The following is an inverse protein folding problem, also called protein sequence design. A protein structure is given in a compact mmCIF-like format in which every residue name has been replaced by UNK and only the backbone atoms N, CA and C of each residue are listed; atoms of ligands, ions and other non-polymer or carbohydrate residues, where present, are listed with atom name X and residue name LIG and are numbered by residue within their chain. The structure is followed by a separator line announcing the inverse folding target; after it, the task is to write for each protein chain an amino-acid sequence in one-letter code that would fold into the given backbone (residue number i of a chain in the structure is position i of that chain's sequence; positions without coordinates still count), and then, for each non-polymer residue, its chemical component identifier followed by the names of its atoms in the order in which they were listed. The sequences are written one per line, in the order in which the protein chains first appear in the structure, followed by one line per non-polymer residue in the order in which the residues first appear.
data_IF_968547812588
#
_entry.id   IF_968547812588
#
_cell.length_a   1.000
_cell.length_b   1.000
_cell.length_c   1.000
_cell.angle_alpha   90.00
_cell.angle_beta   90.00
_cell.angle_gamma   90.00
#
_symmetry.space_group_name_H-M   'P 1'
#
loop_
_entity.id
_entity.type
_entity.pdbx_description
1 polymer ?
#
# COMPACT_ATOMS: atom_id res chain seq x y z
N UNK A 1 -11.26 -1.29 9.78
CA UNK A 1 -10.36 -1.46 8.67
C UNK A 1 -8.83 -1.93 9.67
N UNK A 2 -8.07 -2.39 8.77
CA UNK A 2 -6.89 -3.36 9.36
C UNK A 2 -5.83 -2.93 8.69
N UNK A 3 -4.17 -2.42 9.27
CA UNK A 3 -3.47 -2.44 8.74
C UNK A 3 -2.21 -3.38 8.32
N UNK A 4 -1.79 -4.05 7.96
CA UNK A 4 -0.74 -5.06 8.01
C UNK A 4 0.66 -4.49 8.64
N UNK A 5 1.23 -5.64 9.13
CA UNK A 5 2.46 -4.76 9.61
C UNK A 5 3.41 -4.09 8.38
N UNK A 6 3.04 -5.09 6.79
CA UNK A 6 3.92 -4.55 6.00
C UNK A 6 3.35 -3.19 5.36
N UNK A 7 2.26 -2.66 5.55
CA UNK A 7 1.89 -1.68 5.49
C UNK A 7 2.36 -0.51 5.99
N UNK A 8 2.01 -0.84 7.76
CA UNK A 8 3.14 -0.16 9.12
C UNK A 8 4.53 0.56 8.59
N UNK A 9 5.14 -0.91 8.73
CA UNK A 9 6.96 -0.74 8.41
C UNK A 9 6.67 0.80 7.25
N UNK A 10 6.10 0.18 6.30
CA UNK A 10 6.34 1.01 5.20
C UNK A 10 6.10 2.83 5.61
N UNK A 11 4.82 3.03 6.00
CA UNK A 11 4.18 4.11 6.33
C UNK A 11 5.72 4.58 7.66
N UNK A 12 5.69 3.98 8.57
CA UNK A 12 6.45 4.63 9.62
C UNK A 12 7.85 4.79 9.19
N UNK A 13 8.98 4.01 8.28
CA UNK A 13 9.68 4.60 8.31
C UNK A 13 9.31 5.74 7.22
N UNK A 14 8.64 5.55 5.89
CA UNK A 14 8.32 7.46 5.43
C UNK A 14 7.82 8.38 6.99
N UNK A 15 6.87 7.87 7.65
CA UNK A 15 6.69 8.98 8.69
C UNK A 15 7.81 9.51 9.09
N UNK A 16 9.53 8.70 9.46
CA UNK A 16 10.32 8.96 10.35
C UNK A 16 11.16 9.09 9.02
N UNK A 17 10.88 9.59 7.97
CA UNK A 17 11.88 9.99 7.05
C UNK A 17 11.22 11.72 6.76
N UNK A 18 9.40 12.20 7.06
CA UNK A 18 9.00 13.36 7.22
C UNK A 18 9.38 13.91 8.54
N UNK A 19 9.48 13.13 9.43
CA UNK A 19 10.05 13.99 10.74
C UNK A 19 11.74 14.54 10.87
N UNK A 20 12.52 13.92 10.39
CA UNK A 20 13.70 14.27 9.83
C UNK A 20 13.73 15.50 9.14
N UNK A 21 13.27 15.38 7.71
CA UNK A 21 13.08 16.18 7.06
C UNK A 21 12.29 17.85 7.77
N UNK A 22 11.26 17.36 8.28
CA UNK A 22 10.71 18.96 9.53
C UNK A 22 12.20 19.01 10.60
N UNK A 23 12.24 18.78 11.50
CA UNK A 23 13.63 18.76 11.90
C UNK A 23 14.52 20.11 11.00
N UNK A 24 14.86 19.50 9.86
CA UNK A 24 16.01 20.04 9.01
C UNK A 24 15.58 21.70 8.50
N UNK A 25 14.45 21.44 8.16
CA UNK A 25 13.76 22.76 7.66
C UNK A 25 11.82 22.68 8.18
N UNK A 26 11.40 23.08 9.15
CA UNK A 26 10.24 23.63 9.49
C UNK A 26 9.06 23.69 8.67
N UNK A 27 9.84 24.80 8.00
CA UNK A 27 8.48 25.90 6.91
C UNK A 27 8.58 25.15 5.81
N UNK A 28 9.07 24.83 5.21
CA UNK A 28 10.02 24.05 3.91
C UNK A 28 9.21 22.61 3.71
N UNK A 29 9.17 21.58 4.37
CA UNK A 29 9.36 20.29 4.65
C UNK A 29 7.97 19.85 4.28
N UNK A 30 7.22 20.45 3.81
CA UNK A 30 5.48 20.02 2.95
C UNK A 30 5.94 19.96 2.12
N UNK A 31 6.66 20.97 1.59
CA UNK A 31 6.80 20.70 -0.19
C UNK A 31 7.64 20.06 -0.68
N UNK A 32 8.32 19.03 0.27
CA UNK A 32 9.23 17.70 -0.34
C UNK A 32 8.14 16.64 -0.76
N UNK A 33 9.11 15.53 -1.25
CA UNK A 33 8.42 14.70 -1.82
C UNK A 33 7.48 13.30 -0.77
N UNK A 34 8.28 13.16 0.33
CA UNK A 34 8.18 12.52 1.21
C UNK A 34 7.12 12.68 1.87
N UNK A 35 6.63 13.76 2.32
CA UNK A 35 4.92 14.69 2.43
C UNK A 35 4.44 14.61 2.01
N UNK A 36 4.15 14.84 0.96
CA UNK A 36 3.42 14.53 -0.73
C UNK A 36 2.70 13.19 -0.46
N UNK A 37 3.79 11.80 -0.40
CA UNK A 37 3.66 10.70 -0.61
C UNK A 37 2.94 10.35 0.84
N UNK A 38 3.33 10.71 2.19
CA UNK A 38 2.96 10.67 3.13
C UNK A 38 1.55 11.09 3.58
N UNK A 39 0.80 12.26 3.15
CA UNK A 39 -0.04 12.55 3.01
C UNK A 39 -1.09 11.81 2.08
N UNK A 40 -0.37 11.71 0.84
CA UNK A 40 -1.14 10.71 -0.23
C UNK A 40 -1.63 9.40 0.32
N UNK A 41 -0.69 9.17 1.16
CA UNK A 41 -0.84 7.84 1.45
C UNK A 41 -2.18 7.78 2.59
N UNK A 42 -2.00 8.69 3.49
CA UNK A 42 -2.65 8.86 4.73
C UNK A 42 -4.32 9.15 4.15
N UNK A 43 -4.52 9.95 2.95
CA UNK A 43 -5.45 10.20 2.27
C UNK A 43 -6.11 8.56 1.92
N UNK A 44 -5.44 8.37 1.73
CA UNK A 44 -6.00 7.20 0.22
C UNK A 44 -6.15 6.02 1.57
N UNK A 45 -5.83 5.63 2.24
CA UNK A 45 -6.22 4.60 3.48
C UNK A 45 -7.32 5.02 4.26
N UNK A 46 -7.58 6.48 4.66
CA UNK A 46 -7.94 6.32 5.20
C UNK A 46 -9.42 7.46 5.89
N UNK A 47 -9.83 8.32 4.03
CA UNK A 47 -10.10 9.06 3.38
C UNK A 47 -11.23 8.59 2.02
N UNK A 48 -10.31 8.16 1.33
CA UNK A 48 -10.60 7.32 -0.41
C UNK A 48 -10.96 6.25 -0.31
N UNK A 49 -10.32 5.42 -0.06
CA UNK A 49 -10.46 3.68 -0.08
C UNK A 49 -11.67 3.58 0.69
N UNK A 50 -12.13 4.13 2.14
CA UNK A 50 -12.93 3.41 2.74
C UNK A 50 -14.27 4.12 2.16
N UNK A 51 -14.50 5.33 1.55
CA UNK A 51 -15.69 5.37 1.03
C UNK A 51 -16.42 4.30 0.34
N UNK A 52 -15.71 3.79 -0.52
CA UNK A 52 -16.08 2.53 -1.64
C UNK A 52 -14.91 1.82 -1.72
N UNK A 53 -14.76 0.66 -1.03
CA UNK A 53 -13.41 -0.09 -1.73
C UNK A 53 -13.42 -0.73 -2.81
N UNK A 54 -15.02 -0.76 -3.46
CA UNK A 54 -15.44 -1.60 -4.23
C UNK A 54 -15.10 -1.27 -5.73
N UNK A 55 -14.59 0.23 -5.60
CA UNK A 55 -14.49 0.71 -7.31
C UNK A 55 -13.67 -0.05 -8.07
N UNK A 56 -14.26 -0.44 -9.67
CA UNK A 56 -13.87 -0.67 -10.64
C UNK A 56 -12.15 -0.11 -10.96
N UNK A 57 -11.72 1.12 -10.34
CA UNK A 57 -10.46 1.64 -10.54
C UNK A 57 -9.07 0.75 -10.01
N UNK A 58 -9.88 0.29 -8.77
CA UNK A 58 -9.05 -0.40 -7.82
C UNK A 58 -8.68 -1.98 -7.99
N UNK A 59 -9.25 -2.26 -9.43
CA UNK A 59 -9.38 -4.00 -9.45
C UNK A 59 -7.97 -3.65 -10.90
N UNK A 60 -7.09 -4.76 -10.72
CA UNK A 60 -5.89 -4.83 -11.34
C UNK A 60 -5.63 -5.57 -12.09
N UNK A 61 -7.19 -6.90 -12.40
CA UNK A 61 -7.31 -8.00 -13.34
C UNK A 61 -6.27 -8.73 -13.33
N UNK A 62 -5.71 -9.17 -14.18
CA UNK A 62 -4.22 -10.23 -13.72
C UNK A 62 -3.32 -10.02 -13.97
N UNK A 63 -3.15 -8.67 -13.52
CA UNK A 63 -1.35 -8.40 -12.85
C UNK A 63 -0.27 -8.93 -12.37
N UNK A 64 -1.47 -9.23 -11.30
CA UNK A 64 -0.70 -10.07 -10.16
C UNK A 64 -1.18 -11.43 -10.12
N UNK A 65 -1.28 -11.93 -11.52
CA UNK A 65 -2.04 -13.08 -11.80
C UNK A 65 -2.94 -13.65 -11.76
N UNK A 66 -3.71 -14.45 -11.89
CA UNK A 66 -4.94 -15.13 -12.06
C UNK A 66 -5.80 -15.64 -10.92
N UNK A 67 -4.93 -15.92 -9.53
CA UNK A 67 -4.98 -16.26 -8.44
C UNK A 67 -5.63 -15.34 -7.79
N UNK A 68 -4.73 -14.20 -8.11
CA UNK A 68 -4.14 -12.85 -6.97
C UNK A 68 -5.37 -11.39 -7.45
N UNK A 69 -6.28 -11.96 -7.87
CA UNK A 69 -7.41 -11.19 -8.29
C UNK A 69 -8.35 -10.52 -7.32
N UNK A 70 -8.04 -10.72 -6.12
CA UNK A 70 -8.89 -10.44 -4.70
C UNK A 70 -8.07 -9.20 -4.16
N UNK A 71 -6.81 -9.59 -4.53
CA UNK A 71 -5.49 -8.02 -4.27
C UNK A 71 -6.45 -6.95 -5.78
N UNK A 72 -6.74 -5.86 -4.48
CA UNK A 72 -6.66 -4.50 -4.85
C UNK A 72 -5.79 -3.62 -5.16
N UNK A 73 -5.81 -1.95 -5.54
CA UNK A 73 -4.63 -1.59 -6.13
C UNK A 73 -5.02 -0.12 -6.46
N UNK A 74 -4.75 0.63 -5.33
CA UNK A 74 -5.29 2.35 -5.79
C UNK A 74 -3.91 2.79 -6.35
N UNK A 75 -3.84 3.55 -7.30
CA UNK A 75 -3.18 4.40 -8.01
C UNK A 75 -2.68 6.02 -7.15
N UNK A 76 -1.70 6.41 -7.22
CA UNK A 76 -1.37 7.82 -6.75
C UNK A 76 0.40 8.48 -7.62
N UNK A 77 0.12 9.90 -7.52
CA UNK A 77 1.43 10.11 -8.61
C UNK A 77 1.88 9.26 -9.18
N UNK A 78 1.07 8.87 -10.29
CA UNK A 78 1.63 7.66 -11.76
C UNK A 78 2.43 6.80 -10.89
N UNK A 79 3.76 6.43 -10.68
CA UNK A 79 4.56 5.93 -9.95
C UNK A 79 4.15 4.99 -8.55
N UNK A 80 3.38 5.45 -7.69
CA UNK A 80 3.10 4.63 -6.56
C UNK A 80 1.86 4.13 -6.65
N UNK A 81 1.71 3.13 -5.83
CA UNK A 81 0.04 1.87 -5.75
C UNK A 81 0.61 1.30 -4.48
N UNK A 82 -0.46 1.76 -3.74
CA UNK A 82 -1.54 1.19 -2.30
C UNK A 82 -2.14 -0.10 -2.29
N UNK A 83 -1.71 -1.35 -2.38
CA UNK A 83 -2.17 -2.66 -2.45
C UNK A 83 -2.93 -3.12 -0.94
N UNK A 84 -3.97 -3.43 -1.80
CA UNK A 84 -5.28 -3.58 -0.21
C UNK A 84 -6.10 -4.88 -0.61
N UNK A 85 -6.93 -5.14 0.29
CA UNK A 85 -7.89 -6.66 0.05
C UNK A 85 -9.29 -5.91 0.78
N UNK A 86 -10.17 -6.58 0.03
CA UNK A 86 -11.26 -6.17 0.80
C UNK A 86 -12.07 -7.42 0.87
N UNK A 87 -12.78 -7.56 2.02
CA UNK A 87 -13.96 -8.98 1.85
C UNK A 87 -15.12 -8.49 2.01
N UNK A 88 -15.91 -8.58 1.21
CA UNK A 88 -17.36 -8.29 0.82
C UNK A 88 -18.29 -8.81 2.25
N UNK A 89 -18.71 -9.54 2.71
CA UNK A 89 -19.14 -10.50 3.78
C UNK A 89 -19.09 -9.75 5.06
N UNK A 90 -17.78 -9.32 5.51
CA UNK A 90 -17.16 -8.81 7.07
C UNK A 90 -17.31 -7.23 6.46
N UNK A 91 -17.24 -6.60 5.44
CA UNK A 91 -16.32 -5.13 5.42
C UNK A 91 -15.55 -4.86 5.56
N UNK A 92 -14.55 -5.84 5.86
CA UNK A 92 -12.94 -5.38 6.61
C UNK A 92 -12.10 -5.23 5.17
N UNK A 93 -11.57 -4.15 5.39
CA UNK A 93 -10.61 -3.66 4.25
C UNK A 93 -8.90 -3.88 5.23
N UNK A 94 -8.28 -4.84 4.07
CA UNK A 94 -6.84 -5.10 5.06
C UNK A 94 -5.94 -3.96 3.73
N UNK A 95 -5.23 -3.04 4.46
CA UNK A 95 -4.31 -2.44 3.98
C UNK A 95 -3.05 -3.09 3.91
N UNK A 96 -2.24 -3.80 2.92
CA UNK A 96 -1.55 -4.39 2.65
C UNK A 96 -0.02 -3.96 2.58
N UNK A 97 0.42 -3.11 1.71
CA UNK A 97 1.60 -2.66 1.33
C UNK A 97 1.07 -1.83 0.27
N UNK A 98 2.60 -0.77 0.39
CA UNK A 98 2.66 0.30 -0.60
C UNK A 98 3.76 0.42 -1.10
N UNK A 99 4.70 0.52 -1.95
CA UNK A 99 5.62 0.60 -2.49
C UNK A 99 6.35 2.30 -2.31
N UNK A 100 7.61 2.01 -2.54
CA UNK A 100 8.40 3.50 -2.11
C UNK A 100 9.44 4.19 -3.32
N UNK A 101 9.89 4.46 -3.27
CA UNK A 101 11.11 5.36 -4.10
C UNK A 101 12.01 4.23 -5.01
N UNK A 102 12.41 3.33 -4.10
CA UNK A 102 13.08 2.02 -4.30
C UNK A 102 12.27 1.21 -4.96
N UNK A 103 10.93 1.30 -5.41
CA UNK A 103 10.45 0.45 -5.97
C UNK A 103 9.21 1.14 -6.96
N UNK A 104 10.13 2.31 -7.64
CA UNK A 104 9.19 3.02 -8.19
C UNK A 104 9.00 2.02 -9.92
N UNK A 105 8.05 2.44 -10.64
CA UNK A 105 7.30 1.64 -11.47
C UNK A 105 8.09 2.28 -12.90
N UNK A 106 9.00 1.50 -13.28
CA UNK A 106 9.52 1.37 -14.29
C UNK A 106 9.28 0.25 -15.54
N UNK A 107 8.78 0.13 -16.45
CA UNK A 107 8.68 -0.92 -17.09
C UNK A 107 10.23 -1.37 -17.50
N UNK A 108 9.71 -2.69 -17.56
CA UNK A 108 11.25 -3.53 -17.46
C UNK A 108 11.81 -3.83 -16.46
N UNK A 109 11.83 -2.96 -15.14
CA UNK A 109 13.07 -2.87 -13.99
C UNK A 109 12.11 -4.28 -12.90
N UNK A 110 13.24 -5.10 -12.36
CA UNK A 110 13.18 -5.86 -11.10
C UNK A 110 12.10 -5.16 -10.21
N UNK A 111 12.35 -3.93 -10.02
CA UNK A 111 11.73 -2.50 -8.75
C UNK A 111 10.14 -2.28 -9.07
N UNK A 112 9.74 -3.28 -10.02
CA UNK A 112 7.96 -2.98 -10.33
C UNK A 112 7.16 -2.75 -9.03
N UNK A 113 6.55 -2.06 -8.79
CA UNK A 113 5.61 -2.42 -7.32
C UNK A 113 4.68 -3.46 -7.54
N UNK A 114 4.63 -3.89 -9.13
CA UNK A 114 3.70 -5.22 -9.22
C UNK A 114 4.89 -6.44 -8.87
N UNK A 115 5.94 -6.67 -9.78
CA UNK A 115 6.98 -7.72 -9.47
C UNK A 115 7.31 -7.75 -7.82
N UNK A 116 7.34 -6.79 -7.35
CA UNK A 116 8.06 -6.48 -5.84
C UNK A 116 6.53 -7.37 -5.12
N UNK A 117 5.20 -6.83 -4.88
CA UNK A 117 4.63 -7.41 -4.72
C UNK A 117 3.96 -8.76 -5.04
N UNK A 118 4.26 -9.25 -6.17
CA UNK A 118 3.57 -10.39 -6.68
C UNK A 118 4.99 -11.30 -6.40
N UNK A 119 6.02 -11.25 -6.41
CA UNK A 119 6.97 -11.51 -5.36
C UNK A 119 6.82 -11.58 -3.81
N UNK A 120 6.48 -10.87 -3.02
CA UNK A 120 5.99 -11.19 -1.98
C UNK A 120 4.73 -11.69 -1.50
N UNK A 121 3.52 -12.09 -2.75
CA UNK A 121 2.57 -12.96 -2.46
C UNK A 121 3.32 -14.36 -2.75
N UNK A 122 4.17 -14.60 -3.19
CA UNK A 122 4.56 -15.91 -3.71
C UNK A 122 5.93 -16.05 -2.36
N UNK A 123 6.12 -15.79 -1.57
CA UNK A 123 6.67 -15.92 -0.76
C UNK A 123 5.49 -15.91 0.56
N UNK A 124 4.37 -15.85 0.45
CA UNK A 124 3.53 -15.65 1.81
C UNK A 124 3.74 -14.50 2.63
N UNK A 125 4.28 -13.01 1.98
CA UNK A 125 4.28 -11.96 2.93
C UNK A 125 3.58 -11.44 1.91
N UNK A 126 2.60 -10.11 2.22
CA UNK A 126 1.37 -10.79 3.42
C UNK A 126 0.86 -12.11 2.39
N UNK A 127 0.04 -12.84 3.35
CA UNK A 127 -0.53 -14.17 3.31
C UNK A 127 -1.83 -14.12 2.08
N UNK A 128 -2.00 -15.15 1.58
CA UNK A 128 -3.07 -15.17 0.42
C UNK A 128 -4.22 -15.53 1.36
N UNK A 129 -4.41 -16.39 2.06
CA UNK A 129 -5.11 -17.04 3.17
C UNK A 129 -6.14 -15.39 3.71
N UNK A 130 -7.51 -15.39 3.73
CA UNK A 130 -8.08 -14.33 4.15
C UNK A 130 -7.74 -14.34 5.63
N UNK A 131 -8.05 -15.67 6.44
CA UNK A 131 -7.72 -15.84 7.77
C UNK A 131 -6.31 -15.57 8.32
N UNK A 132 -5.64 -16.17 7.88
CA UNK A 132 -4.38 -16.08 7.94
C UNK A 132 -3.70 -14.70 8.05
N UNK A 133 -4.42 -13.42 6.88
CA UNK A 133 -4.07 -11.96 6.74
C UNK A 133 -4.29 -11.29 7.56
N UNK A 134 -5.82 -11.50 8.06
CA UNK A 134 -6.34 -11.03 9.34
C UNK A 134 -5.70 -11.03 10.33
N UNK A 135 -5.33 -12.39 10.97
CA UNK A 135 -4.52 -12.81 12.08
C UNK A 135 -2.97 -12.33 11.83
N UNK A 136 -2.42 -12.22 10.85
CA UNK A 136 -0.97 -11.30 10.84
C UNK A 136 -1.32 -9.71 11.03
N UNK A 137 -2.59 -9.30 10.24
CA UNK A 137 -2.71 -8.01 10.32
C UNK A 137 -3.38 -7.31 11.75
N UNK A 138 -3.98 -8.21 12.61
CA UNK A 138 -4.85 -8.42 13.85
C UNK A 138 -3.52 -8.86 15.23
N UNK A 139 -2.61 -9.19 14.92
CA UNK A 139 -1.33 -9.39 15.94
C UNK A 139 -0.87 -8.31 15.95
N UNK A 140 -1.03 -6.99 16.33
CA UNK A 140 -0.45 -6.13 17.43
C UNK A 140 -0.84 -6.17 19.29
#
# INVERSE_FOLDING_TARGET
MIAHPLFLAKLDALSTQVQAQMHKDPTGYTSKNAYKRLAAIKRLAFDVIPQDPTKPEYRQGATLGGDHKHWFRAKFFQQYRLFFRYHTPSRIIVLAWVNDESSKRAYESSDDAYKVFQKMLHTGHPPDDWEQLLREAAAE
#
